data_IF_781373239101
#
_entry.id   IF_781373239101
#
_cell.length_a   1.000
_cell.length_b   1.000
_cell.length_c   1.000
_cell.angle_alpha   90.00
_cell.angle_beta   90.00
_cell.angle_gamma   90.00
#
_symmetry.space_group_name_H-M   'P 1'
#
loop_
_entity.id
_entity.type
_entity.pdbx_description
1 polymer ?
#
# COMPACT_ATOMS: atom_id res chain seq x y z
N UNK A 1 1.85 -18.15 6.01
CA UNK A 1 2.75 -17.30 4.67
C UNK A 1 1.50 -16.03 4.99
N UNK A 2 2.42 -14.79 5.09
CA UNK A 2 1.40 -13.91 5.54
C UNK A 2 1.50 -13.28 3.59
N UNK A 3 0.50 -13.40 2.85
CA UNK A 3 0.10 -12.39 1.75
C UNK A 3 0.04 -11.16 2.20
N UNK A 4 1.23 -10.81 1.40
CA UNK A 4 0.88 -8.86 1.79
C UNK A 4 0.38 -8.58 0.59
N UNK A 5 -0.78 -8.20 0.82
CA UNK A 5 -2.02 -7.11 -0.72
C UNK A 5 -0.46 -6.01 -0.86
N UNK A 6 -0.03 -6.22 -1.87
CA UNK A 6 0.64 -4.35 -2.26
C UNK A 6 -0.15 -4.56 -3.18
N UNK A 7 -0.92 -3.85 -3.11
CA UNK A 7 -1.42 -2.45 -4.22
C UNK A 7 -0.09 -2.04 -4.65
N UNK A 8 -0.23 -1.39 -6.22
CA UNK A 8 0.47 -0.71 -6.91
C UNK A 8 -0.42 0.64 -6.93
N UNK A 9 -1.14 0.50 -6.48
CA UNK A 9 -2.61 2.00 -7.36
C UNK A 9 -1.74 3.77 -7.36
N UNK A 10 -1.31 3.43 -5.40
CA UNK A 10 -1.03 5.20 -5.29
C UNK A 10 0.59 4.92 -5.28
N UNK A 11 1.36 4.43 -6.00
CA UNK A 11 2.55 4.37 -6.73
C UNK A 11 3.33 5.96 -7.29
N UNK A 12 2.60 5.88 -8.18
CA UNK A 12 2.53 6.92 -9.42
C UNK A 12 2.25 8.60 -8.25
N UNK A 13 1.25 8.43 -7.75
CA UNK A 13 1.69 9.28 -6.27
C UNK A 13 2.80 9.43 -5.41
N UNK A 14 2.94 8.48 -5.02
CA UNK A 14 4.08 8.78 -4.22
C UNK A 14 5.70 8.44 -4.91
N UNK A 15 5.90 7.98 -6.06
CA UNK A 15 7.11 8.24 -6.96
C UNK A 15 6.84 10.10 -7.15
N UNK A 16 5.21 10.80 -7.40
CA UNK A 16 5.53 12.22 -7.70
C UNK A 16 5.69 12.98 -6.41
N UNK A 17 5.52 12.88 -5.62
CA UNK A 17 5.95 13.38 -3.94
C UNK A 17 7.49 12.69 -3.62
N UNK A 18 7.77 12.03 -3.83
CA UNK A 18 9.50 11.66 -3.43
C UNK A 18 10.16 12.80 -4.42
N UNK A 19 9.64 12.61 -5.75
CA UNK A 19 10.61 13.61 -6.52
C UNK A 19 10.64 14.97 -6.54
N UNK A 20 9.38 15.56 -5.93
CA UNK A 20 9.01 16.66 -5.08
C UNK A 20 10.09 17.08 -4.16
N UNK A 21 10.33 16.14 -3.15
CA UNK A 21 10.80 16.24 -1.80
C UNK A 21 12.31 15.51 -2.01
N UNK A 22 12.77 15.45 -2.86
CA UNK A 22 13.91 14.89 -2.81
C UNK A 22 14.91 15.01 -4.23
N UNK A 23 15.92 14.92 -3.94
CA UNK A 23 17.06 15.29 -5.37
C UNK A 23 16.43 13.86 -6.16
N UNK A 24 16.15 14.09 -7.74
CA UNK A 24 16.09 12.94 -8.46
C UNK A 24 16.76 13.48 -9.47
N UNK A 25 17.60 12.68 -10.39
CA UNK A 25 18.44 12.57 -11.47
C UNK A 25 17.50 12.15 -12.52
N UNK A 26 17.26 12.93 -13.76
CA UNK A 26 16.23 12.53 -14.54
C UNK A 26 17.18 13.08 -15.72
N UNK A 27 17.02 11.59 -16.26
CA UNK A 27 18.12 11.76 -17.42
C UNK A 27 17.45 10.59 -18.72
N UNK A 28 18.13 10.08 -20.12
CA UNK A 28 18.26 8.96 -20.49
C UNK A 28 19.57 7.62 -20.40
N UNK A 29 18.94 6.56 -20.66
CA UNK A 29 19.70 5.65 -21.02
C UNK A 29 19.19 4.98 -22.05
N UNK A 30 20.40 4.87 -23.16
CA UNK A 30 19.76 4.86 -24.54
C UNK A 30 18.58 5.90 -24.76
N UNK A 31 17.43 4.79 -25.34
CA UNK A 31 16.44 5.93 -25.78
C UNK A 31 15.08 5.60 -24.83
N UNK A 32 15.20 5.41 -23.15
CA UNK A 32 14.45 5.59 -22.05
C UNK A 32 14.78 6.14 -21.68
N UNK A 33 13.82 6.90 -20.81
CA UNK A 33 14.00 8.26 -19.80
C UNK A 33 13.89 7.25 -18.16
N UNK A 34 14.65 7.94 -17.83
CA UNK A 34 15.15 7.25 -16.47
C UNK A 34 14.97 8.32 -15.38
N UNK A 35 14.80 7.41 -13.81
CA UNK A 35 15.36 8.25 -12.67
C UNK A 35 16.56 7.60 -12.15
N UNK A 36 17.42 8.56 -11.27
CA UNK A 36 18.13 7.45 -10.68
C UNK A 36 18.24 8.37 -9.72
N UNK A 37 17.93 7.87 -8.20
CA UNK A 37 17.82 8.43 -6.65
C UNK A 37 18.22 6.63 -5.68
N UNK A 38 18.95 7.28 -4.63
CA UNK A 38 19.29 6.18 -3.67
C UNK A 38 18.18 5.89 -3.34
N UNK A 39 18.15 4.45 -3.30
CA UNK A 39 17.26 3.29 -2.37
C UNK A 39 16.53 3.39 -1.29
N UNK A 40 17.72 3.72 -0.29
CA UNK A 40 17.34 3.88 0.87
C UNK A 40 16.66 5.20 1.46
N UNK A 41 17.01 6.17 0.32
CA UNK A 41 16.08 7.40 0.73
C UNK A 41 14.77 6.91 0.39
N UNK A 42 14.49 6.73 -0.89
CA UNK A 42 13.07 6.27 -1.32
C UNK A 42 12.50 5.53 -0.66
N UNK A 43 12.87 4.53 -0.12
CA UNK A 43 11.84 3.38 0.88
C UNK A 43 11.70 4.04 2.55
N UNK A 44 12.72 5.12 3.23
CA UNK A 44 12.64 5.38 4.21
C UNK A 44 11.35 6.71 3.65
N UNK A 45 11.43 7.72 2.60
CA UNK A 45 10.03 7.99 2.40
C UNK A 45 8.81 7.50 2.23
N UNK A 46 8.63 6.63 1.62
CA UNK A 46 7.93 5.64 1.32
C UNK A 46 6.99 5.11 2.61
N UNK A 47 8.00 4.81 3.81
CA UNK A 47 7.72 4.37 5.13
C UNK A 47 7.09 5.51 5.74
N UNK A 48 7.30 6.84 5.66
CA UNK A 48 6.75 8.19 6.53
C UNK A 48 5.51 8.45 5.25
N UNK A 49 5.18 8.26 4.20
CA UNK A 49 4.43 8.60 3.48
C UNK A 49 3.06 7.77 3.44
N UNK A 50 3.53 6.63 3.47
CA UNK A 50 2.19 5.60 3.13
C UNK A 50 1.41 5.73 4.78
N UNK A 51 1.90 5.72 6.27
CA UNK A 51 0.81 6.13 7.10
C UNK A 51 -0.15 7.38 6.71
N UNK A 52 0.27 8.10 5.82
CA UNK A 52 -0.53 9.64 5.93
C UNK A 52 -1.03 9.63 5.06
N UNK A 53 -1.19 8.48 3.96
CA UNK A 53 -2.19 8.44 2.68
C UNK A 53 -2.77 7.51 2.95
N UNK A 54 -2.60 6.70 3.35
CA UNK A 54 -3.16 4.94 3.94
C UNK A 54 -4.99 5.56 3.37
N UNK A 55 -5.69 4.96 2.20
CA UNK A 55 -6.95 5.33 2.35
C UNK A 55 -7.88 4.76 3.58
N UNK A 56 -8.86 5.64 4.26
CA UNK A 56 -9.61 4.71 5.43
C UNK A 56 -10.69 4.15 4.95
N UNK A 57 -10.79 3.52 3.37
CA UNK A 57 -11.68 3.06 2.74
C UNK A 57 -11.64 1.27 2.84
N UNK A 58 -10.63 0.88 3.30
CA UNK A 58 -10.38 -0.31 3.10
C UNK A 58 -9.59 -0.94 4.05
N UNK A 59 -10.61 -1.15 5.32
CA UNK A 59 -10.82 -2.52 6.18
C UNK A 59 -11.12 -3.32 5.12
N UNK A 60 -9.67 -3.90 4.98
CA UNK A 60 -9.85 -5.67 4.49
C UNK A 60 -11.27 -6.04 5.32
N UNK A 61 -12.32 -6.40 4.21
CA UNK A 61 -13.46 -7.10 5.28
C UNK A 61 -12.76 -8.43 5.51
N UNK A 62 -12.72 -8.64 6.96
CA UNK A 62 -12.29 -9.74 7.60
C UNK A 62 -13.16 -10.47 7.39
N UNK A 63 -12.59 -11.78 7.09
CA UNK A 63 -13.55 -12.92 6.51
C UNK A 63 -14.78 -12.96 8.57
N UNK A 64 -15.84 -12.95 8.66
CA UNK A 64 -16.35 -12.83 9.80
C UNK A 64 -15.51 -14.43 10.75
N UNK A 65 -15.27 -14.00 11.91
CA UNK A 65 -14.50 -15.51 12.84
C UNK A 65 -15.62 -16.32 12.21
N UNK A 66 -14.84 -17.93 11.96
CA UNK A 66 -15.72 -19.05 12.03
C UNK A 66 -16.51 -19.53 12.94
N UNK A 67 -17.02 -18.79 13.95
CA UNK A 67 -17.13 -18.57 15.38
C UNK A 67 -18.13 -17.44 15.37
N UNK A 68 -19.17 -17.86 14.56
CA UNK A 68 -20.49 -17.71 14.94
C UNK A 68 -21.20 -18.60 15.15
N UNK A 69 -21.33 -18.41 17.01
CA UNK A 69 -22.20 -19.94 17.17
C UNK A 69 -23.39 -20.36 16.20
N UNK A 70 -24.04 -21.47 15.63
CA UNK A 70 -25.28 -21.75 14.90
C UNK A 70 -26.42 -21.90 16.33
N UNK A 71 -26.91 -20.56 16.50
CA UNK A 71 -28.17 -20.50 17.47
C UNK A 71 -28.84 -21.35 16.82
N UNK A 72 -28.71 -22.91 17.28
CA UNK A 72 -29.52 -23.42 17.06
C UNK A 72 -30.72 -23.34 18.28
N UNK A 73 -31.51 -22.51 17.91
CA UNK A 73 -32.65 -22.20 18.07
C UNK A 73 -33.52 -23.26 17.97
N UNK A 74 -33.56 -24.78 19.05
CA UNK A 74 -35.00 -24.90 19.20
C UNK A 74 -34.93 -25.54 20.85
N UNK A 75 -36.73 -25.16 21.27
CA UNK A 75 -37.70 -25.76 21.00
C UNK A 75 -38.98 -24.69 21.23
N UNK A 76 -39.89 -24.62 20.10
CA UNK A 76 -41.16 -24.58 19.97
C UNK A 76 -42.46 -25.28 18.85
N UNK A 77 -42.37 -26.18 19.12
CA UNK A 77 -43.97 -26.91 19.09
C UNK A 77 -43.76 -28.46 19.85
#
# INVERSE_FOLDING_TARGET
MIEVSISSDRFDELGHDFERDRPVLRGSVGAADVRLFPVADAVAYAERWLPLHRPRGEEFPHPPPLSAPLERGDPHV
#
